data_IF_341669176613
#
_entry.id   IF_341669176613
#
_cell.length_a   1.000
_cell.length_b   1.000
_cell.length_c   1.000
_cell.angle_alpha   90.00
_cell.angle_beta   90.00
_cell.angle_gamma   90.00
#
_symmetry.space_group_name_H-M   'P 1'
#
loop_
_entity.id
_entity.type
_entity.pdbx_description
1 polymer ?
#
# COMPACT_ATOMS: atom_id res chain seq x y z
N UNK A 1 17.01 -3.91 21.98
CA UNK A 1 15.95 -4.81 20.71
C UNK A 1 14.99 -3.63 20.08
N UNK A 2 15.29 -3.04 19.27
CA UNK A 2 14.60 -2.19 18.17
C UNK A 2 13.40 -3.40 18.24
N UNK A 3 12.39 -3.23 18.21
CA UNK A 3 11.03 -4.00 18.03
C UNK A 3 11.03 -3.37 16.64
N UNK A 4 11.33 -3.76 15.52
CA UNK A 4 10.86 -3.32 14.16
C UNK A 4 9.24 -3.45 13.92
N UNK A 5 8.66 -2.82 14.53
CA UNK A 5 6.97 -2.95 13.95
C UNK A 5 6.72 -2.32 13.06
N UNK A 6 6.83 -3.42 12.10
CA UNK A 6 6.63 -3.20 10.62
C UNK A 6 5.11 -3.61 10.84
N UNK A 7 3.91 -2.75 9.70
CA UNK A 7 2.85 -3.01 9.93
C UNK A 7 2.41 -3.40 8.71
N UNK A 8 1.02 -3.87 8.60
CA UNK A 8 0.64 -4.16 7.23
C UNK A 8 -0.53 -3.14 6.81
N UNK A 9 0.07 -2.77 5.42
CA UNK A 9 -1.48 -1.55 4.37
C UNK A 9 -1.90 -2.23 3.49
N UNK A 10 -2.66 -2.59 3.98
CA UNK A 10 -3.94 -2.95 2.38
C UNK A 10 -4.62 -1.74 1.98
N UNK A 11 -3.76 -1.83 0.12
CA UNK A 11 -3.98 -0.97 -0.52
C UNK A 11 -4.70 -0.78 -1.77
N UNK A 12 -6.14 -0.15 -1.75
CA UNK A 12 -7.44 -1.11 -2.45
C UNK A 12 -7.65 0.30 -3.45
N UNK A 13 -8.34 -0.46 -4.24
CA UNK A 13 -9.18 0.88 -5.59
C UNK A 13 -8.52 1.95 -5.90
N UNK A 14 -6.89 0.65 -6.13
CA UNK A 14 -5.92 1.72 -7.00
C UNK A 14 -6.36 2.10 -8.39
N UNK A 15 -6.44 3.23 -9.12
CA UNK A 15 -6.67 3.74 -10.28
C UNK A 15 -5.14 4.02 -10.83
N UNK A 16 -5.03 3.48 -11.65
CA UNK A 16 -3.49 3.24 -12.44
C UNK A 16 -3.94 4.95 -13.93
N UNK A 17 -3.24 5.36 -13.68
CA UNK A 17 -3.05 6.58 -15.16
C UNK A 17 -2.97 6.03 -16.57
N UNK A 18 -1.92 4.78 -16.75
CA UNK A 18 -1.79 4.47 -17.93
C UNK A 18 -2.48 3.04 -17.63
N UNK A 19 -3.69 2.48 -18.07
CA UNK A 19 -4.10 1.50 -18.49
C UNK A 19 -3.48 0.87 -19.40
N UNK A 20 -3.41 1.16 -20.96
CA UNK A 20 -3.13 1.06 -21.83
C UNK A 20 -1.89 -0.12 -22.22
N UNK A 21 -0.60 -0.23 -21.04
CA UNK A 21 0.68 -1.02 -21.57
C UNK A 21 0.80 -2.04 -20.82
N UNK A 22 -0.04 -1.94 -19.39
CA UNK A 22 0.18 -3.56 -18.69
C UNK A 22 -1.01 -3.34 -18.04
N UNK A 23 -2.09 -3.46 -17.98
CA UNK A 23 -3.48 -3.43 -17.49
C UNK A 23 -3.83 -5.13 -16.96
N UNK A 24 -3.18 -6.34 -17.90
CA UNK A 24 -3.11 -7.54 -17.05
C UNK A 24 -2.30 -7.94 -16.21
N UNK A 25 -1.15 -6.61 -15.77
CA UNK A 25 -0.40 -6.85 -14.47
C UNK A 25 -0.52 -5.98 -13.13
N UNK A 26 -1.08 -5.60 -13.47
CA UNK A 26 -1.52 -4.06 -12.46
C UNK A 26 -2.34 -4.33 -11.16
N UNK A 27 -2.50 -4.92 -10.36
CA UNK A 27 -3.18 -5.06 -9.25
C UNK A 27 -4.32 -3.94 -8.42
N UNK A 28 -5.70 -4.48 -8.59
CA UNK A 28 -6.78 -3.40 -7.98
C UNK A 28 -6.81 -3.33 -6.49
N UNK A 29 -6.18 -4.37 -5.92
CA UNK A 29 -5.74 -4.43 -4.41
C UNK A 29 -4.46 -4.89 -3.86
N UNK A 30 -3.65 -4.67 -2.94
CA UNK A 30 -2.23 -5.54 -2.58
C UNK A 30 -2.12 -5.15 -1.21
N UNK A 31 -1.65 -6.22 -0.69
CA UNK A 31 -0.88 -5.99 0.93
C UNK A 31 0.12 -5.64 1.09
N UNK A 32 0.86 -4.67 1.54
CA UNK A 32 2.08 -4.33 1.52
C UNK A 32 2.61 -4.32 3.15
N UNK A 33 3.44 -5.35 3.78
CA UNK A 33 4.13 -5.14 4.70
C UNK A 33 5.14 -3.68 4.50
N UNK A 34 4.71 -2.78 5.15
CA UNK A 34 5.51 -1.56 5.53
C UNK A 34 6.82 -1.72 6.47
N UNK A 35 7.68 -1.97 6.05
CA UNK A 35 9.19 -2.16 7.38
C UNK A 35 9.05 -0.68 8.43
N UNK A 36 8.08 -0.32 9.23
CA UNK A 36 8.02 1.02 9.64
C UNK A 36 6.82 1.32 10.24
N UNK A 37 6.54 1.74 11.73
CA UNK A 37 5.53 1.59 12.43
C UNK A 37 4.92 3.03 11.68
N UNK A 38 5.08 3.81 10.79
CA UNK A 38 5.23 5.17 10.20
C UNK A 38 5.08 5.00 8.62
N UNK A 39 3.93 5.41 8.19
CA UNK A 39 3.60 5.17 6.71
C UNK A 39 3.01 6.91 6.29
N UNK A 40 3.55 7.06 5.33
CA UNK A 40 2.87 8.11 4.61
C UNK A 40 2.39 8.16 2.81
N UNK A 41 1.55 8.74 3.20
CA UNK A 41 0.80 8.68 1.75
C UNK A 41 1.37 8.73 0.21
N UNK A 42 2.61 9.52 0.32
CA UNK A 42 3.78 10.00 -0.73
C UNK A 42 4.59 8.71 -1.05
N UNK A 43 5.00 8.31 0.37
CA UNK A 43 5.88 7.39 0.14
C UNK A 43 5.40 5.82 -0.01
N UNK A 44 4.56 5.66 -0.07
CA UNK A 44 3.51 4.65 -0.28
C UNK A 44 2.82 4.23 -1.56
N UNK A 45 2.57 5.26 -2.28
CA UNK A 45 2.33 5.55 -3.70
C UNK A 45 3.79 5.72 -4.61
N UNK A 46 4.45 6.45 -3.63
CA UNK A 46 5.93 6.47 -4.99
C UNK A 46 6.09 5.01 -4.61
N UNK A 47 6.76 4.02 -3.63
CA UNK A 47 6.71 2.82 -3.94
C UNK A 47 6.05 1.92 -4.66
N UNK A 48 4.72 2.09 -4.83
CA UNK A 48 3.60 1.55 -5.84
C UNK A 48 3.97 1.65 -7.20
N UNK A 49 4.28 3.49 -7.29
CA UNK A 49 4.79 3.87 -8.58
C UNK A 49 5.82 3.23 -9.25
N UNK A 50 7.23 3.12 -8.06
CA UNK A 50 8.43 2.20 -8.96
C UNK A 50 7.95 0.79 -9.31
N UNK A 51 7.21 0.41 -7.82
CA UNK A 51 7.76 -1.21 -8.30
C UNK A 51 6.48 -1.81 -9.31
N UNK A 52 5.58 -0.71 -9.58
CA UNK A 52 5.02 -1.18 -11.03
C UNK A 52 5.00 -0.56 -12.32
N UNK A 53 6.12 0.06 -12.22
CA UNK A 53 6.45 1.27 -13.35
C UNK A 53 5.37 2.09 -14.13
N UNK A 54 4.32 2.14 -12.88
CA UNK A 54 3.29 2.78 -13.70
C UNK A 54 2.85 4.18 -12.33
N UNK A 55 2.21 4.64 -13.14
CA UNK A 55 1.51 5.90 -12.31
C UNK A 55 -0.29 5.72 -11.47
N UNK A 56 -0.37 5.97 -10.50
CA UNK A 56 -1.45 5.76 -9.40
C UNK A 56 -1.80 7.48 -9.37
N UNK A 57 -3.23 7.49 -9.92
CA UNK A 57 -3.84 8.95 -10.22
C UNK A 57 -4.56 8.82 -8.65
N UNK A 58 -4.85 7.96 -8.09
CA UNK A 58 -5.96 7.49 -6.66
C UNK A 58 -5.73 5.87 -6.52
N UNK A 59 -5.83 5.96 -5.14
CA UNK A 59 -5.72 4.88 -4.32
C UNK A 59 -6.45 5.01 -2.95
N UNK A 60 -6.54 3.76 -2.33
CA UNK A 60 -7.30 3.79 -0.95
C UNK A 60 -6.09 2.88 0.00
N UNK A 61 -4.99 3.74 1.03
CA UNK A 61 -4.36 3.10 2.12
C UNK A 61 -5.49 2.95 2.97
N UNK A 62 -5.09 1.38 3.71
CA UNK A 62 -5.65 1.35 5.52
C UNK A 62 -4.49 0.21 5.99
N UNK A 63 -4.32 0.88 7.04
CA UNK A 63 -3.45 0.13 8.05
C UNK A 63 -4.59 -0.88 8.80
N UNK A 64 -3.58 -2.42 8.23
CA UNK A 64 -4.42 -3.39 9.38
C UNK A 64 -2.95 -3.19 10.20
N UNK A 65 -3.30 -2.67 11.67
CA UNK A 65 -2.49 -2.95 12.35
C UNK A 65 -3.26 -4.30 12.94
N UNK A 66 -2.11 -5.53 13.48
CA UNK A 66 -2.26 -6.16 14.12
C UNK A 66 -2.73 -5.95 15.26
N UNK A 67 -4.27 -5.02 15.74
CA UNK A 67 -4.67 -4.57 16.42
C UNK A 67 -5.84 -5.87 16.51
N UNK A 68 -5.65 -6.77 17.32
CA UNK A 68 -6.34 -7.17 17.92
C UNK A 68 -8.01 -6.36 18.55
N UNK A 69 -8.96 -6.71 17.86
CA UNK A 69 -9.83 -5.66 18.41
C UNK A 69 -10.32 -6.03 19.70
N UNK A 70 -9.50 -5.60 21.26
CA UNK A 70 -9.80 -5.63 22.33
C UNK A 70 -10.10 -4.14 22.83
N UNK A 71 -10.94 -3.97 23.06
CA UNK A 71 -11.87 -2.35 23.61
C UNK A 71 -13.19 -2.49 22.94
N UNK A 72 -14.08 -2.63 24.01
CA UNK A 72 -14.60 -2.56 25.32
C UNK A 72 -16.17 -2.65 25.62
#
# INVERSE_FOLDING_TARGET
MSENKSIVLRITNMKWVDKDKNQDKLPSEVELQWASDKWDYDQVSNWLNNHFNNSLEDLMIKQIDNVDSGGG
#
